data_IF_737439192643
#
_entry.id   IF_737439192643
#
_cell.length_a   1.000
_cell.length_b   1.000
_cell.length_c   1.000
_cell.angle_alpha   90.00
_cell.angle_beta   90.00
_cell.angle_gamma   90.00
#
_symmetry.space_group_name_H-M   'P 1'
#
loop_
_entity.id
_entity.type
_entity.pdbx_description
1 polymer ?
#
# COMPACT_ATOMS: atom_id res chain seq x y z
N UNK A 1 11.89 18.41 4.59
CA UNK A 1 11.86 17.52 6.00
C UNK A 1 11.93 16.38 5.32
N UNK A 2 12.96 15.50 5.26
CA UNK A 2 13.03 14.34 5.70
C UNK A 2 12.68 13.46 6.36
N UNK A 3 12.13 12.17 7.18
CA UNK A 3 11.41 11.60 7.92
C UNK A 3 12.18 10.43 8.16
N UNK A 4 12.65 10.66 9.44
CA UNK A 4 13.74 9.61 9.77
C UNK A 4 13.86 8.28 10.74
N UNK A 5 12.33 8.54 11.04
CA UNK A 5 11.62 7.13 12.31
C UNK A 5 10.45 6.79 11.25
N UNK A 6 10.56 5.47 11.70
CA UNK A 6 9.27 4.22 11.65
C UNK A 6 8.40 3.89 12.51
N UNK A 7 7.45 3.56 13.33
CA UNK A 7 6.62 3.21 13.85
C UNK A 7 6.06 2.30 13.25
N UNK A 8 6.06 0.70 13.39
CA UNK A 8 4.83 0.38 12.66
C UNK A 8 4.39 -1.22 13.70
N UNK A 9 3.22 -1.47 13.69
CA UNK A 9 3.01 -2.24 14.75
C UNK A 9 2.90 -3.53 14.06
N UNK A 10 3.75 -4.12 13.11
CA UNK A 10 3.30 -5.14 12.70
C UNK A 10 4.80 -5.47 11.60
N UNK A 11 6.05 -5.65 11.85
CA UNK A 11 7.18 -5.36 11.51
C UNK A 11 7.39 -7.26 10.80
N UNK A 12 7.67 -7.18 9.49
CA UNK A 12 8.30 -8.36 9.06
C UNK A 12 9.71 -9.11 9.78
N UNK A 13 9.58 -10.12 10.63
CA UNK A 13 10.16 -10.42 11.37
C UNK A 13 11.97 -10.27 10.96
N UNK A 14 12.25 -10.45 9.42
CA UNK A 14 13.65 -10.37 8.71
C UNK A 14 13.63 -9.40 8.09
N UNK A 15 12.92 -8.47 8.57
CA UNK A 15 13.75 -7.26 8.09
C UNK A 15 14.37 -6.68 8.89
N UNK A 16 15.80 -6.44 8.04
CA UNK A 16 17.04 -5.79 8.94
C UNK A 16 16.28 -4.68 9.68
N UNK A 17 16.34 -3.88 11.12
CA UNK A 17 16.32 -2.69 11.68
C UNK A 17 16.17 -1.57 11.12
N UNK A 18 17.09 -1.47 10.23
CA UNK A 18 18.46 -0.49 10.08
C UNK A 18 18.00 0.28 8.50
N UNK A 19 16.82 0.14 8.03
CA UNK A 19 16.27 1.36 6.88
C UNK A 19 15.46 1.58 6.89
N UNK A 20 15.13 2.61 7.81
CA UNK A 20 13.28 3.42 8.16
C UNK A 20 13.26 4.33 6.78
N UNK A 21 14.53 5.09 6.65
CA UNK A 21 14.73 5.69 5.28
C UNK A 21 13.84 4.50 3.87
N UNK A 22 14.09 3.62 3.57
CA UNK A 22 13.84 2.65 2.45
C UNK A 22 12.33 2.36 3.02
N UNK A 23 12.29 1.90 4.15
CA UNK A 23 10.68 1.76 4.50
C UNK A 23 9.72 2.82 4.18
N UNK A 24 10.37 4.20 4.84
CA UNK A 24 9.57 5.19 4.21
C UNK A 24 9.19 5.71 3.26
N UNK A 25 10.49 5.55 2.15
CA UNK A 25 10.26 5.23 1.03
C UNK A 25 9.30 4.50 -0.20
N UNK A 26 9.39 2.92 0.16
CA UNK A 26 8.18 2.48 0.02
C UNK A 26 7.00 2.42 0.46
N UNK A 27 6.88 2.58 1.60
CA UNK A 27 5.47 3.39 2.18
C UNK A 27 4.64 4.60 1.30
N UNK A 28 5.74 5.21 0.60
CA UNK A 28 5.22 6.94 0.17
C UNK A 28 5.03 6.30 -1.49
N UNK A 29 6.00 5.62 -1.97
CA UNK A 29 5.67 4.62 -3.15
C UNK A 29 4.47 3.97 -3.23
N UNK A 30 4.05 3.09 -2.42
CA UNK A 30 2.66 2.34 -2.22
C UNK A 30 1.42 3.28 -2.14
N UNK A 31 1.56 4.17 -1.91
CA UNK A 31 0.41 5.31 -1.51
C UNK A 31 0.52 6.06 -2.91
N UNK A 32 1.92 6.56 -3.52
CA UNK A 32 1.39 7.37 -4.48
C UNK A 32 0.73 5.92 -6.04
N UNK A 33 1.08 5.08 -5.48
CA UNK A 33 0.76 3.97 -6.63
C UNK A 33 -0.88 3.61 -6.80
N UNK A 34 -1.11 3.50 -5.21
CA UNK A 34 -2.31 3.65 -4.98
C UNK A 34 -3.27 4.63 -5.61
N UNK A 35 -2.95 5.41 -5.47
CA UNK A 35 -3.12 7.18 -5.50
C UNK A 35 -3.89 7.10 -7.37
N UNK A 36 -2.31 6.89 -7.75
CA UNK A 36 -2.59 6.45 -9.43
C UNK A 36 -3.43 5.50 -9.98
N UNK A 37 -3.59 4.43 -9.21
CA UNK A 37 -4.35 3.20 -9.31
C UNK A 37 -5.63 2.95 -9.42
N UNK A 38 -6.09 3.98 -8.31
CA UNK A 38 -7.72 4.77 -8.00
C UNK A 38 -8.15 5.43 -9.61
N UNK A 39 -7.39 6.60 -9.64
CA UNK A 39 -7.49 7.32 -10.70
C UNK A 39 -8.10 6.63 -12.20
N UNK A 40 -6.94 5.24 -11.94
CA UNK A 40 -7.56 4.96 -13.65
C UNK A 40 -8.31 3.37 -13.46
N UNK A 41 -8.98 3.21 -11.98
CA UNK A 41 -9.69 2.36 -11.68
C UNK A 41 -11.49 2.68 -11.73
N UNK A 42 -12.53 1.96 -12.10
CA UNK A 42 -14.00 1.93 -11.79
C UNK A 42 -14.51 0.93 -11.25
N UNK A 43 -14.05 -0.01 -10.42
CA UNK A 43 -14.78 -1.16 -10.05
C UNK A 43 -13.65 -1.65 -8.63
N UNK A 44 -14.12 -1.92 -7.65
CA UNK A 44 -13.15 -2.58 -6.29
C UNK A 44 -12.24 -3.40 -7.15
N UNK A 45 -12.52 -4.35 -7.48
CA UNK A 45 -11.86 -5.26 -8.39
C UNK A 45 -10.41 -4.91 -9.39
N UNK A 46 -10.84 -3.92 -9.92
CA UNK A 46 -10.00 -3.38 -11.34
C UNK A 46 -8.76 -2.93 -10.58
N UNK A 47 -9.31 -2.22 -9.29
CA UNK A 47 -8.18 -1.68 -8.05
C UNK A 47 -7.06 -2.38 -7.27
N UNK A 48 -7.69 -3.52 -6.31
CA UNK A 48 -6.91 -4.40 -5.94
C UNK A 48 -6.27 -5.28 -6.78
N UNK A 49 -6.49 -5.60 -7.96
CA UNK A 49 -5.85 -6.40 -9.21
C UNK A 49 -4.41 -5.61 -9.58
N UNK A 50 -4.65 -4.56 -9.79
CA UNK A 50 -3.41 -3.55 -10.26
C UNK A 50 -2.47 -3.08 -8.90
N UNK A 51 -2.52 -3.48 -7.79
CA UNK A 51 -2.02 -2.84 -6.30
C UNK A 51 -1.67 -4.12 -6.26
N UNK A 52 -2.15 -5.01 -6.29
CA UNK A 52 -1.40 -6.70 -6.29
C UNK A 52 -0.28 -7.28 -7.49
N UNK A 53 -0.33 -6.57 -8.45
CA UNK A 53 0.31 -6.96 -9.50
C UNK A 53 1.28 -6.21 -9.41
N UNK A 54 1.17 -5.05 -8.81
CA UNK A 54 2.43 -4.04 -8.46
C UNK A 54 2.80 -4.18 -7.27
N UNK A 55 2.33 -4.92 -6.27
CA UNK A 55 2.81 -5.17 -5.02
C UNK A 55 2.63 -6.26 -4.56
N UNK A 56 3.27 -7.53 -4.95
CA UNK A 56 2.39 -8.54 -5.04
C UNK A 56 3.10 -9.58 -3.38
N UNK A 57 4.18 -8.77 -2.63
CA UNK A 57 4.82 -9.28 -1.51
C UNK A 57 3.87 -8.49 -0.24
N UNK A 58 2.90 -7.50 -0.28
CA UNK A 58 2.17 -6.43 0.37
C UNK A 58 1.45 -7.46 1.41
N UNK A 59 2.06 -7.80 2.34
CA UNK A 59 1.32 -8.87 3.38
C UNK A 59 -0.19 -8.63 4.11
N UNK A 60 -0.83 -7.93 3.95
CA UNK A 60 -2.03 -7.20 4.04
C UNK A 60 -3.27 -6.79 3.05
N UNK A 61 -3.73 -8.19 2.31
CA UNK A 61 -4.47 -7.81 1.35
C UNK A 61 -5.86 -7.47 1.52
N UNK A 62 -6.39 -7.35 3.52
CA UNK A 62 -7.81 -7.36 3.68
C UNK A 62 -7.75 -5.45 3.88
N UNK A 63 -6.95 -5.00 4.04
CA UNK A 63 -6.63 -3.60 4.24
C UNK A 63 -7.29 -2.63 3.10
N UNK A 64 -6.38 -3.02 1.91
CA UNK A 64 -6.53 -2.64 0.38
C UNK A 64 -8.06 -2.70 0.20
N UNK A 65 -8.59 -3.99 0.03
CA UNK A 65 -9.69 -4.69 -0.18
C UNK A 65 -11.12 -3.92 0.42
N UNK A 66 -10.69 -3.39 2.00
CA UNK A 66 -11.71 -2.88 2.66
C UNK A 66 -11.35 -1.39 2.21
N UNK A 67 -10.65 -0.68 1.64
CA UNK A 67 -10.13 0.33 0.67
C UNK A 67 -10.86 0.47 -0.14
N UNK A 68 -10.67 -0.09 -0.78
CA UNK A 68 -11.43 -0.66 -3.16
C UNK A 68 -13.16 -0.75 -2.37
N UNK A 69 -13.23 -1.32 -1.82
CA UNK A 69 -14.72 -1.34 -1.42
C UNK A 69 -15.42 0.17 -0.93
N UNK A 70 -14.61 0.87 0.15
CA UNK A 70 -15.85 2.02 0.65
C UNK A 70 -15.34 2.99 -0.50
N UNK A 71 -13.76 3.35 -1.39
CA UNK A 71 -14.10 3.90 -2.56
C UNK A 71 -14.42 4.24 -3.69
N UNK A 72 -15.11 2.41 -4.31
CA UNK A 72 -15.70 2.05 -5.61
C UNK A 72 -16.62 1.21 -5.33
N UNK A 73 -17.09 0.96 -4.22
CA UNK A 73 -18.10 -0.61 -4.26
C UNK A 73 -19.43 0.73 -4.10
N UNK A 74 -19.39 2.17 -3.52
CA UNK A 74 -20.50 2.43 -3.45
C UNK A 74 -21.49 3.57 -4.71
N UNK A 75 -22.09 2.50 -5.07
CA UNK A 75 -23.03 2.79 -6.09
C UNK A 75 -24.52 2.92 -6.09
#
# INVERSE_FOLDING_TARGET
>A
MEADTLIAGHRHPQAVDDDARRQISESRRYLADFEAALERSSTPAELIDRMTDGHPDLANPYTLWVAAYELLGGG
#
